data_IF_963223819189
#
_entry.id   IF_963223819189
#
_cell.length_a   1.000
_cell.length_b   1.000
_cell.length_c   1.000
_cell.angle_alpha   90.00
_cell.angle_beta   90.00
_cell.angle_gamma   90.00
#
_symmetry.space_group_name_H-M   'P 1'
#
loop_
_entity.id
_entity.type
_entity.pdbx_description
1 polymer ?
#
# COMPACT_ATOMS: atom_id res chain seq x y z
N UNK A 1 18.70 -10.58 10.98
CA UNK A 1 18.48 -9.70 11.87
C UNK A 1 17.42 -10.50 13.42
N UNK A 2 17.87 -11.21 14.50
CA UNK A 2 16.93 -11.36 15.44
C UNK A 2 16.71 -9.90 16.05
N UNK A 3 15.65 -9.91 16.06
CA UNK A 3 14.85 -8.28 17.01
C UNK A 3 14.91 -8.39 18.34
N UNK A 4 15.21 -7.71 19.57
CA UNK A 4 15.16 -8.10 20.39
C UNK A 4 14.37 -8.18 21.34
N UNK A 5 14.02 -8.98 22.19
CA UNK A 5 12.15 -8.99 22.69
C UNK A 5 11.44 -8.15 23.25
N UNK A 6 12.95 -6.84 24.11
CA UNK A 6 12.44 -5.81 24.54
C UNK A 6 11.82 -4.49 23.34
N UNK A 7 12.18 -5.16 22.26
CA UNK A 7 11.81 -4.15 21.12
C UNK A 7 10.16 -4.71 20.38
N UNK A 8 10.41 -5.99 20.55
CA UNK A 8 8.59 -6.66 20.11
C UNK A 8 8.02 -6.71 20.98
N UNK A 9 8.48 -6.24 22.26
CA UNK A 9 7.38 -5.95 23.47
C UNK A 9 6.48 -4.70 23.39
N UNK A 10 7.94 -3.68 23.09
CA UNK A 10 7.28 -1.74 22.93
C UNK A 10 6.57 -1.67 21.75
N UNK A 11 6.91 -2.20 20.58
CA UNK A 11 5.88 -2.42 19.35
C UNK A 11 4.54 -3.17 19.65
N UNK A 12 4.54 -4.36 20.18
CA UNK A 12 3.41 -4.88 20.28
C UNK A 12 2.48 -3.57 21.26
N UNK A 13 2.86 -2.76 22.57
CA UNK A 13 2.55 -2.01 23.30
C UNK A 13 1.83 -0.71 22.39
N UNK A 14 2.69 -0.43 21.67
CA UNK A 14 2.60 0.79 20.30
C UNK A 14 1.13 0.47 19.24
N UNK A 15 1.47 -0.92 18.88
CA UNK A 15 0.38 -1.18 17.62
C UNK A 15 -0.87 -1.41 18.71
N UNK A 16 -1.33 -1.76 20.14
CA UNK A 16 -2.06 -1.70 20.57
C UNK A 16 -3.31 -0.48 21.11
N UNK A 17 -2.59 0.61 20.91
CA UNK A 17 -3.34 2.18 20.53
C UNK A 17 -4.13 2.00 19.35
N UNK A 18 -3.76 1.84 17.76
CA UNK A 18 -5.23 2.21 17.24
C UNK A 18 -6.19 1.06 17.81
N UNK A 19 -7.27 1.09 16.75
CA UNK A 19 -8.28 0.32 16.95
C UNK A 19 -7.77 -1.36 16.17
N UNK A 20 -8.12 -2.52 16.48
CA UNK A 20 -7.48 -3.95 16.27
C UNK A 20 -7.20 -3.76 14.38
N UNK A 21 -8.20 -3.00 13.89
CA UNK A 21 -8.43 -3.40 12.15
C UNK A 21 -7.33 -2.22 11.51
N UNK A 22 -6.77 -1.26 12.33
CA UNK A 22 -6.01 -0.21 12.40
C UNK A 22 -4.62 -0.62 12.03
N UNK A 23 -4.93 -1.44 13.25
CA UNK A 23 -3.13 -1.75 14.08
C UNK A 23 -2.85 -3.02 13.04
N UNK A 24 -3.85 -3.79 12.42
CA UNK A 24 -3.25 -5.39 11.75
C UNK A 24 -2.12 -5.30 10.72
N UNK A 25 -2.93 -3.83 9.66
CA UNK A 25 -2.06 -3.57 8.43
C UNK A 25 -0.60 -3.27 9.07
N UNK A 26 -0.44 -2.44 10.15
CA UNK A 26 0.59 -1.71 10.58
C UNK A 26 1.50 -3.22 11.44
N UNK A 27 1.41 -3.88 11.97
CA UNK A 27 1.56 -5.15 12.90
C UNK A 27 1.98 -6.31 11.59
N UNK A 28 1.14 -5.94 10.57
CA UNK A 28 2.28 -6.86 9.01
C UNK A 28 2.99 -6.46 8.87
N UNK A 29 3.20 -5.27 8.59
CA UNK A 29 4.37 -4.13 7.83
C UNK A 29 5.34 -4.03 9.02
N UNK A 30 5.45 -3.55 9.76
CA UNK A 30 6.13 -3.13 11.69
C UNK A 30 7.00 -4.56 11.96
N UNK A 31 6.34 -5.93 11.46
CA UNK A 31 6.93 -6.74 11.53
C UNK A 31 7.69 -7.25 10.81
N UNK A 32 8.79 -7.15 10.15
CA UNK A 32 10.31 -7.41 9.46
C UNK A 32 10.05 -9.09 9.77
N UNK A 33 9.06 -9.68 10.19
CA UNK A 33 9.41 -11.28 10.79
C UNK A 33 8.11 -12.28 9.49
N UNK A 34 7.34 -11.47 8.75
CA UNK A 34 6.44 -12.23 7.86
C UNK A 34 6.52 -12.11 6.52
N UNK A 35 6.75 -10.78 5.86
CA UNK A 35 7.00 -10.03 4.75
C UNK A 35 5.26 -10.38 4.13
N UNK A 36 4.55 -11.00 4.92
CA UNK A 36 3.21 -11.15 4.57
C UNK A 36 2.00 -9.93 4.25
N UNK A 37 2.53 -9.24 3.83
CA UNK A 37 1.71 -8.05 3.02
C UNK A 37 2.11 -8.44 1.19
N UNK A 38 1.06 -8.89 0.71
CA UNK A 38 1.31 -9.74 -0.71
C UNK A 38 1.72 -8.53 -1.58
N UNK A 39 2.54 -8.27 -1.93
CA UNK A 39 3.08 -7.29 -2.80
C UNK A 39 3.21 -7.72 -4.09
N UNK A 40 3.06 -7.67 -5.46
CA UNK A 40 3.38 -8.23 -6.64
C UNK A 40 5.07 -8.24 -6.99
N UNK A 41 5.77 -8.06 -6.25
CA UNK A 41 7.40 -8.72 -6.14
C UNK A 41 7.91 -10.01 -5.40
N UNK A 42 6.80 -10.26 -4.61
CA UNK A 42 7.19 -11.48 -4.35
C UNK A 42 6.83 -12.89 -4.95
N UNK A 43 5.85 -12.82 -6.01
CA UNK A 43 5.70 -13.49 -7.30
C UNK A 43 6.79 -13.47 -8.12
N UNK A 44 8.03 -12.86 -8.01
CA UNK A 44 8.98 -12.57 -9.02
C UNK A 44 9.51 -13.95 -9.72
N UNK A 45 8.98 -15.17 -9.09
CA UNK A 45 8.97 -16.67 -10.07
C UNK A 45 8.35 -16.31 -11.56
N UNK A 46 7.17 -15.78 -11.59
CA UNK A 46 6.43 -15.15 -12.50
C UNK A 46 7.08 -14.21 -13.76
N UNK A 47 8.53 -13.41 -13.07
CA UNK A 47 8.96 -12.65 -14.38
C UNK A 47 9.40 -12.74 -15.39
N UNK A 48 9.54 -14.40 -15.84
CA UNK A 48 10.00 -14.77 -16.61
C UNK A 48 9.56 -14.53 -17.87
N UNK A 49 8.02 -14.96 -17.48
CA UNK A 49 6.80 -15.35 -18.58
C UNK A 49 5.91 -13.97 -18.24
N UNK A 50 5.62 -13.41 -17.73
CA UNK A 50 5.03 -12.30 -17.43
C UNK A 50 5.37 -11.04 -16.50
N UNK A 51 6.31 -10.44 -17.56
CA UNK A 51 6.63 -9.28 -16.25
C UNK A 51 5.50 -7.76 -16.18
N UNK A 52 4.37 -8.08 -16.60
CA UNK A 52 3.54 -6.95 -16.05
C UNK A 52 2.99 -7.18 -14.55
N UNK A 53 3.06 -8.73 -14.74
CA UNK A 53 2.26 -8.94 -13.16
C UNK A 53 3.32 -8.93 -11.71
N UNK A 54 4.57 -7.85 -11.58
CA UNK A 54 4.88 -7.78 -10.83
C UNK A 54 4.96 -5.64 -10.78
N UNK A 55 3.85 -5.53 -11.45
CA UNK A 55 3.95 -4.01 -11.78
C UNK A 55 2.75 -3.25 -10.25
N UNK A 56 3.05 -2.17 -10.16
CA UNK A 56 2.43 -1.82 -9.03
C UNK A 56 0.87 -1.50 -9.46
N UNK A 57 0.08 -1.87 -8.15
CA UNK A 57 -1.59 -2.20 -8.41
C UNK A 57 -1.91 -1.05 -8.96
N UNK A 58 -1.48 -0.06 -8.42
CA UNK A 58 -2.20 1.57 -9.01
C UNK A 58 -2.21 2.03 -10.23
N UNK A 59 -1.11 0.79 -11.08
CA UNK A 59 -1.04 1.10 -12.31
C UNK A 59 0.52 1.91 -13.61
N UNK A 60 0.84 2.68 -11.96
CA UNK A 60 2.20 3.35 -11.95
C UNK A 60 3.12 2.49 -13.37
N UNK A 61 3.23 1.65 -12.86
CA UNK A 61 4.55 0.82 -14.55
C UNK A 61 5.42 0.01 -13.92
N UNK A 62 5.91 0.29 -12.63
CA UNK A 62 7.10 0.59 -11.65
C UNK A 62 6.83 -0.87 -10.80
N UNK A 63 7.70 -2.08 -10.42
CA UNK A 63 7.87 -2.77 -9.79
C UNK A 63 7.21 -2.60 -8.55
N UNK A 64 6.00 -3.48 -8.09
CA UNK A 64 5.40 -3.24 -6.60
C UNK A 64 6.37 -3.99 -5.65
N UNK A 65 7.26 -3.60 -4.59
CA UNK A 65 7.83 -3.29 -3.71
C UNK A 65 6.57 -2.92 -2.56
N UNK A 66 6.81 -3.57 -1.23
CA UNK A 66 6.20 -2.77 -0.21
C UNK A 66 6.49 -1.47 -0.19
N UNK A 67 7.58 -0.52 -0.09
CA UNK A 67 7.92 0.17 -0.59
C UNK A 67 7.45 1.79 -1.17
N UNK A 68 7.40 1.18 -2.53
CA UNK A 68 6.49 1.40 -3.68
C UNK A 68 4.93 1.29 -3.61
N UNK A 69 4.71 0.37 -3.29
CA UNK A 69 3.07 0.33 -2.96
C UNK A 69 2.59 0.90 -1.33
N UNK A 70 3.12 1.10 -0.36
CA UNK A 70 3.00 1.87 0.63
C UNK A 70 3.38 3.46 0.78
N UNK A 71 4.59 4.01 0.11
CA UNK A 71 5.03 5.01 0.39
C UNK A 71 5.63 6.01 -0.80
N UNK A 72 6.36 5.25 -1.72
CA UNK A 72 7.31 6.13 -2.68
C UNK A 72 6.36 5.79 -4.43
N UNK A 73 5.19 5.27 -4.13
CA UNK A 73 4.17 5.31 -5.47
C UNK A 73 3.68 6.60 -5.53
N UNK A 74 3.52 6.71 -6.81
CA UNK A 74 3.15 8.24 -7.37
C UNK A 74 1.93 8.38 -6.95
N UNK A 75 1.27 7.54 -7.05
CA UNK A 75 -0.41 7.74 -6.32
C UNK A 75 -0.33 8.08 -5.05
N UNK A 76 0.31 7.66 -3.83
CA UNK A 76 0.45 7.77 -2.40
C UNK A 76 1.57 8.65 -2.08
N UNK A 77 2.92 9.08 -2.62
CA UNK A 77 3.40 9.78 -2.05
C UNK A 77 3.46 11.70 -1.44
N UNK A 78 1.84 11.76 -2.74
CA UNK A 78 1.79 13.16 -2.77
C UNK A 78 0.73 13.08 -0.55
N UNK A 79 0.21 11.85 0.03
CA UNK A 79 -0.51 11.64 1.20
C UNK A 79 0.41 11.85 2.28
N UNK A 80 2.25 11.81 2.09
CA UNK A 80 3.02 11.56 3.14
C UNK A 80 3.34 13.14 2.93
N UNK A 81 3.61 13.82 1.33
CA UNK A 81 3.72 15.05 1.48
C UNK A 81 3.17 15.53 2.60
N UNK A 82 1.52 15.40 2.15
CA UNK A 82 0.44 16.72 3.02
C UNK A 82 0.85 16.05 4.62
N UNK A 83 0.86 14.94 5.19
CA UNK A 83 1.21 14.78 6.40
C UNK A 83 2.70 15.32 7.04
N UNK A 84 4.02 15.49 6.11
CA UNK A 84 5.16 16.32 6.38
C UNK A 84 4.85 17.81 6.50
N UNK A 85 4.02 18.33 5.67
CA UNK A 85 3.93 19.75 5.86
C UNK A 85 3.01 20.19 7.09
N UNK A 86 2.10 19.22 7.25
CA UNK A 86 1.27 19.44 8.45
C UNK A 86 1.76 19.36 10.00
N UNK A 87 3.11 18.45 9.45
CA UNK A 87 3.67 18.38 11.35
C UNK A 87 5.07 19.01 10.86
N UNK A 88 5.15 19.42 10.07
CA UNK A 88 6.64 20.59 10.38
C UNK A 88 7.08 21.31 10.95
N UNK A 89 5.98 22.14 11.56
CA UNK A 89 6.32 22.98 13.12
C UNK A 89 6.84 21.55 13.80
N UNK A 90 6.64 20.72 14.46
CA UNK A 90 7.38 19.77 15.32
C UNK A 90 8.42 19.02 14.82
N UNK A 91 8.90 19.45 13.67
CA UNK A 91 9.87 18.86 12.91
C UNK A 91 10.26 17.03 13.17
N UNK A 92 8.80 16.39 12.40
CA UNK A 92 8.40 14.90 12.40
C UNK A 92 8.40 14.67 10.85
N UNK A 93 9.25 13.83 11.24
CA UNK A 93 9.44 13.02 9.56
C UNK A 93 8.75 11.71 9.22
N UNK A 94 7.98 11.89 8.28
CA UNK A 94 7.09 10.52 7.83
C UNK A 94 8.74 9.79 6.34
N UNK A 95 9.67 9.33 6.44
CA UNK A 95 10.29 8.81 5.99
C UNK A 95 9.92 7.01 6.04
N UNK A 96 10.62 6.29 5.52
CA UNK A 96 10.22 4.77 5.16
C UNK A 96 10.72 4.29 6.37
N UNK A 97 12.33 4.31 6.82
CA UNK A 97 12.83 4.02 7.94
C UNK A 97 12.23 4.31 8.88
N UNK A 98 11.55 5.32 9.15
CA UNK A 98 10.98 5.91 10.37
C UNK A 98 9.27 5.23 10.94
N UNK A 99 8.96 4.76 9.98
CA UNK A 99 7.68 3.88 9.65
C UNK A 99 8.16 2.51 9.99
N UNK A 100 9.24 1.94 9.46
CA UNK A 100 9.22 0.88 9.72
C UNK A 100 9.98 0.71 11.62
N UNK A 101 10.84 1.60 11.59
CA UNK A 101 11.30 1.75 13.26
C UNK A 101 10.62 2.99 13.91
N UNK A 102 9.69 2.70 14.62
CA UNK A 102 8.86 3.68 15.66
C UNK A 102 10.04 4.56 16.73
N UNK A 103 11.40 3.82 17.06
CA UNK A 103 12.51 4.12 17.84
C UNK A 103 13.49 5.45 16.85
N UNK A 104 13.10 5.41 15.74
CA UNK A 104 13.41 6.91 15.08
C UNK A 104 12.50 7.35 14.96
N UNK A 105 11.65 8.17 15.35
CA UNK A 105 10.96 9.54 15.73
C UNK A 105 11.37 10.26 16.37
N UNK A 106 11.93 11.02 15.68
CA UNK A 106 12.09 12.63 16.63
C UNK A 106 11.67 13.49 16.70
N UNK A 107 11.44 14.54 17.26
CA UNK A 107 10.84 15.55 16.73
C UNK A 107 11.99 16.98 17.36
N UNK A 108 11.66 17.95 16.80
CA UNK A 108 12.73 19.18 17.13
C UNK A 108 12.49 19.87 18.84
N UNK A 109 13.22 21.03 19.28
CA UNK A 109 13.27 21.42 20.26
C UNK A 109 11.78 21.77 20.34
N UNK A 110 11.15 22.55 19.82
CA UNK A 110 9.47 22.78 19.86
C UNK A 110 8.84 21.70 20.61
N UNK A 111 8.81 20.50 19.94
CA UNK A 111 8.15 19.12 20.15
C UNK A 111 8.31 18.26 21.46
N UNK A 112 10.11 18.92 21.77
CA UNK A 112 10.42 17.90 23.13
C UNK A 112 9.48 17.37 23.88
N UNK A 113 9.03 18.73 24.95
CA UNK A 113 8.21 18.57 25.76
C UNK A 113 6.62 18.11 25.36
N UNK A 114 6.22 18.02 24.10
CA UNK A 114 5.06 17.28 23.68
C UNK A 114 5.26 16.10 23.41
N UNK A 115 6.76 15.20 23.35
CA UNK A 115 7.13 14.19 22.36
C UNK A 115 6.30 13.10 22.66
N UNK A 116 5.91 12.50 23.96
CA UNK A 116 5.38 11.32 24.15
C UNK A 116 3.81 11.12 23.55
N UNK A 117 3.19 12.47 23.28
CA UNK A 117 2.01 13.09 22.69
C UNK A 117 1.83 13.16 21.62
N UNK A 118 3.05 13.97 20.77
CA UNK A 118 3.41 13.75 19.27
C UNK A 118 3.75 12.21 18.72
N UNK A 119 4.46 11.54 19.51
CA UNK A 119 4.58 10.36 19.26
C UNK A 119 3.35 9.23 19.23
N UNK A 120 2.39 9.21 20.19
CA UNK A 120 1.16 8.70 20.33
C UNK A 120 0.45 8.95 19.36
N UNK A 121 0.53 10.39 18.72
CA UNK A 121 -0.63 11.22 17.49
C UNK A 121 0.06 10.35 16.51
N UNK A 122 1.09 10.65 16.15
CA UNK A 122 1.45 10.40 14.98
C UNK A 122 1.49 8.54 14.29
N UNK A 123 1.78 7.76 15.44
CA UNK A 123 1.53 6.16 16.03
C UNK A 123 -0.04 6.10 15.19
N UNK A 124 -0.76 6.67 15.92
CA UNK A 124 -2.35 6.57 15.42
C UNK A 124 -2.52 6.64 14.36
N UNK A 125 -2.10 8.43 13.32
CA UNK A 125 -2.38 8.55 12.29
C UNK A 125 -1.38 7.20 11.40
N UNK A 126 -0.44 7.02 11.71
CA UNK A 126 0.46 6.38 10.82
C UNK A 126 -0.43 4.90 10.64
N UNK A 127 -0.56 4.59 11.94
CA UNK A 127 -1.76 2.94 11.19
C UNK A 127 -2.85 3.36 10.78
N UNK A 128 -3.77 4.54 10.95
CA UNK A 128 -4.84 4.79 9.81
C UNK A 128 -4.01 4.82 8.62
N UNK A 129 -3.47 5.68 8.14
CA UNK A 129 -2.90 6.04 6.89
C UNK A 129 -2.45 4.89 6.09
N UNK A 130 -1.72 4.06 6.97
CA UNK A 130 -0.87 2.12 6.44
C UNK A 130 -2.31 1.66 6.02
N UNK A 131 -3.06 1.72 7.01
CA UNK A 131 -4.09 0.87 6.76
C UNK A 131 -5.32 1.29 5.66
N UNK A 132 -5.51 2.25 5.78
CA UNK A 132 -6.40 3.10 4.60
C UNK A 132 -5.75 2.93 2.63
N UNK A 133 -4.00 3.45 3.08
CA UNK A 133 -3.41 3.01 1.49
C UNK A 133 -3.88 1.23 1.26
N UNK A 134 -3.28 0.47 2.30
CA UNK A 134 -3.63 -1.00 2.06
C UNK A 134 -4.70 -1.68 1.85
N UNK A 135 -5.94 -1.07 2.32
CA UNK A 135 -7.39 -0.91 2.09
C UNK A 135 -7.56 -0.55 0.78
N UNK A 136 -7.23 0.57 -0.39
CA UNK A 136 -7.55 0.56 -1.27
C UNK A 136 -6.43 0.25 -2.03
N UNK A 137 -5.43 -0.37 -1.92
CA UNK A 137 -4.19 -1.30 -2.71
C UNK A 137 -4.79 -2.67 -2.75
N UNK A 138 -5.65 -2.96 -1.73
CA UNK A 138 -6.24 -4.36 -1.84
C UNK A 138 -7.52 -4.38 -2.78
N UNK A 139 -7.96 -3.46 -2.48
CA UNK A 139 -9.32 -3.36 -3.42
C UNK A 139 -9.15 -3.21 -5.24
N UNK A 140 -7.44 -2.57 -5.17
CA UNK A 140 -7.36 -2.26 -6.44
C UNK A 140 -6.79 -3.91 -7.09
N UNK A 141 -6.68 -4.94 -5.95
CA UNK A 141 -5.89 -6.23 -6.24
C UNK A 141 -6.80 -6.92 -6.47
N UNK A 142 -7.70 -7.09 -5.71
CA UNK A 142 -8.81 -9.01 -5.21
C UNK A 142 -8.87 -9.43 -6.69
N UNK A 143 -9.69 -8.69 -7.29
CA UNK A 143 -10.38 -9.22 -8.70
C UNK A 143 -9.28 -9.51 -9.80
N UNK A 144 -7.95 -8.52 -9.79
CA UNK A 144 -7.16 -8.42 -10.74
C UNK A 144 -5.87 -9.32 -10.68
N UNK A 145 -6.00 -9.46 -9.06
CA UNK A 145 -4.81 -10.84 -8.69
C UNK A 145 -5.45 -12.34 -9.07
N UNK A 146 -6.80 -12.29 -8.52
CA UNK A 146 -7.66 -13.55 -8.90
C UNK A 146 -7.28 -13.84 -9.88
N UNK A 147 -7.68 -12.78 -11.53
CA UNK A 147 -7.38 -12.74 -12.79
C UNK A 147 -6.18 -13.09 -13.38
N UNK A 148 -5.29 -12.57 -13.05
CA UNK A 148 -3.53 -12.93 -13.05
C UNK A 148 -3.10 -14.31 -12.50
N UNK A 149 -3.31 -14.87 -11.14
CA UNK A 149 -2.96 -16.38 -10.66
C UNK A 149 -3.86 -17.83 -11.65
N UNK A 150 -4.73 -17.30 -12.46
CA UNK A 150 -5.50 -18.01 -13.45
C UNK A 150 -4.70 -18.75 -14.47
N UNK A 151 -4.70 -19.71 -15.11
CA UNK A 151 -4.42 -20.04 -16.19
C UNK A 151 -4.81 -19.17 -17.45
N UNK A 152 -4.57 -18.43 -18.23
CA UNK A 152 -4.97 -18.24 -19.40
C UNK A 152 -6.10 -18.92 -20.17
N UNK A 153 -5.62 -20.33 -20.43
CA UNK A 153 -6.58 -20.99 -21.07
C UNK A 153 -7.90 -21.35 -19.77
N UNK A 154 -8.10 -21.11 -18.94
CA UNK A 154 -8.70 -21.49 -17.98
C UNK A 154 -10.60 -21.07 -18.68
N UNK A 155 -11.13 -22.02 -18.40
CA UNK A 155 -12.65 -21.36 -19.03
C UNK A 155 -13.36 -20.28 -18.18
N UNK A 156 -12.78 -20.92 -16.71
CA UNK A 156 -13.57 -19.74 -15.90
C UNK A 156 -12.86 -18.37 -16.08
N UNK A 157 -11.98 -18.35 -15.97
CA UNK A 157 -11.37 -16.94 -15.81
C UNK A 157 -11.85 -16.27 -17.30
N UNK A 158 -12.05 -17.05 -19.09
CA UNK A 158 -12.35 -16.45 -19.64
C UNK A 158 -13.40 -16.58 -19.84
N UNK A 159 -14.84 -16.67 -18.92
CA UNK A 159 -16.57 -16.46 -18.79
C UNK A 159 -16.23 -15.77 -17.70
N UNK A 160 -15.47 -15.54 -17.00
CA UNK A 160 -15.34 -14.26 -15.68
C UNK A 160 -14.85 -12.95 -16.44
N UNK A 161 -14.12 -12.93 -17.47
CA UNK A 161 -13.62 -11.74 -18.46
C UNK A 161 -14.80 -11.12 -18.88
N UNK A 162 -15.65 -12.21 -19.61
CA UNK A 162 -16.92 -12.18 -20.29
C UNK A 162 -18.09 -11.45 -19.47
N UNK A 163 -18.42 -11.96 -18.16
CA UNK A 163 -18.87 -11.56 -17.25
C UNK A 163 -18.73 -10.01 -17.13
N UNK A 164 -17.97 -10.03 -16.62
CA UNK A 164 -17.15 -8.59 -16.22
C UNK A 164 -17.14 -7.16 -17.35
N UNK A 165 -16.95 -7.76 -18.35
CA UNK A 165 -17.11 -7.02 -19.42
C UNK A 165 -18.79 -6.46 -19.69
N UNK A 166 -19.53 -7.50 -19.53
CA UNK A 166 -21.15 -7.51 -19.46
C UNK A 166 -21.32 -6.18 -18.00
N UNK A 167 -20.94 -6.43 -17.08
CA UNK A 167 -21.48 -6.18 -16.27
C UNK A 167 -21.27 -4.23 -16.13
N UNK A 168 -19.22 -4.28 -16.43
CA UNK A 168 -19.35 -2.84 -17.01
C UNK A 168 -19.75 -1.55 -17.73
N UNK A 169 -21.24 -2.34 -18.32
CA UNK A 169 -21.36 -1.33 -19.38
C UNK A 169 -23.49 -1.37 -18.61
N UNK A 170 -23.87 -1.78 -17.89
CA UNK A 170 -24.64 -2.10 -16.52
C UNK A 170 -24.80 -0.62 -16.43
N UNK A 171 -25.79 0.32 -15.73
CA UNK A 171 -25.66 1.52 -15.46
C UNK A 171 -25.08 1.99 -13.91
N UNK A 172 -25.46 0.77 -13.32
CA UNK A 172 -25.37 0.64 -11.62
C UNK A 172 -23.89 0.62 -11.40
N UNK A 173 -23.26 -0.29 -12.33
CA UNK A 173 -21.55 -0.65 -12.04
C UNK A 173 -20.92 0.30 -13.17
N UNK A 174 -21.56 0.70 -13.97
CA UNK A 174 -20.64 1.61 -14.49
C UNK A 174 -20.09 3.25 -13.68
N UNK A 175 -21.20 3.52 -13.26
CA UNK A 175 -21.19 4.53 -11.94
C UNK A 175 -20.06 4.03 -10.53
N UNK A 176 -19.87 2.48 -10.50
CA UNK A 176 -19.31 2.56 -9.26
C UNK A 176 -17.94 2.31 -10.31
N UNK A 177 -17.35 1.72 -11.29
CA UNK A 177 -16.25 1.79 -11.99
C UNK A 177 -15.44 3.72 -12.16
N UNK A 178 -16.43 4.30 -12.63
CA UNK A 178 -16.07 5.47 -12.73
C UNK A 178 -15.54 6.24 -10.99
N UNK A 179 -16.48 5.51 -9.85
CA UNK A 179 -15.91 5.60 -8.62
C UNK A 179 -14.09 5.23 -8.47
N UNK A 180 -14.38 4.07 -8.55
CA UNK A 180 -13.13 3.21 -8.47
C UNK A 180 -12.74 2.33 -9.80
N UNK A 181 -11.84 3.59 -10.47
CA UNK A 181 -11.12 2.76 -11.73
C UNK A 181 -9.95 1.70 -11.79
N UNK A 182 -9.68 1.38 -10.82
CA UNK A 182 -8.42 1.06 -10.38
C UNK A 182 -9.00 -0.50 -9.66
N UNK A 183 -10.51 -0.74 -9.29
CA UNK A 183 -10.30 -2.00 -8.56
C UNK A 183 -10.88 -2.93 -9.37
N UNK A 184 -10.96 -2.94 -10.85
CA UNK A 184 -11.69 -3.50 -12.03
C UNK A 184 -11.09 -3.11 -13.15
N UNK A 185 -10.08 -2.75 -13.37
CA UNK A 185 -9.01 -2.34 -14.58
C UNK A 185 -8.18 -3.52 -14.49
N UNK A 186 -8.77 -4.51 -15.31
CA UNK A 186 -7.85 -5.25 -16.16
C UNK A 186 -6.94 -6.03 -16.78
N UNK A 187 -6.21 -4.14 -17.15
CA UNK A 187 -5.42 -3.96 -18.56
C UNK A 187 -3.92 -4.42 -17.95
N UNK A 188 -3.08 -4.86 -18.49
CA UNK A 188 -1.98 -4.54 -18.26
C UNK A 188 -1.33 -3.35 -17.66
N UNK A 189 -0.26 -2.72 -16.86
CA UNK A 189 -0.18 -1.80 -16.95
C UNK A 189 0.82 -1.48 -18.43
N UNK A 190 0.66 -1.54 -19.89
CA UNK A 190 1.43 -0.97 -21.04
C UNK A 190 0.97 -0.87 -21.90
N UNK A 191 -0.37 0.45 -21.87
CA UNK A 191 -0.04 1.45 -23.21
C UNK A 191 -0.43 2.58 -22.44
N UNK A 192 0.62 3.03 -21.79
CA UNK A 192 1.71 4.35 -21.74
C UNK A 192 2.27 4.98 -22.67
N UNK A 193 2.01 5.12 -23.59
CA UNK A 193 2.94 5.47 -24.62
C UNK A 193 3.78 6.97 -23.99
N UNK A 194 5.52 6.23 -24.17
CA UNK A 194 5.99 7.62 -23.77
C UNK A 194 5.26 8.64 -24.68
N UNK A 195 4.98 9.76 -23.60
CA UNK A 195 5.07 11.00 -23.81
C UNK A 195 6.11 11.35 -24.88
N UNK A 196 6.33 11.98 -25.99
CA UNK A 196 7.52 12.21 -26.52
C UNK A 196 7.90 13.56 -25.84
N UNK A 197 8.95 13.55 -25.18
CA UNK A 197 9.63 15.00 -24.92
C UNK A 197 10.58 15.49 -25.82
N UNK A 198 10.16 17.02 -26.48
CA UNK A 198 10.82 18.00 -27.19
C UNK A 198 12.40 17.65 -27.49
#
# INVERSE_FOLDING_TARGET
MVCPPSYVKRVRRTCRLPPPVHGDVWLRLLRLLFRMLPVNCHFAYFQVDRPHEICCAYGCGHVETQHHALHTCFHISPVWTFHRDAWSRFGVTFLWSTILDVNLFSVNEYGDRLKAALKTLWTLLMAAVLHLIWTEHNKATSVRRWVRLQDPDCPVRSSALEVMATLRVQGGYRALWAKYPNSLLLAPAATAEPRARH
#
